data_IF_595114813110
#
_entry.id   IF_595114813110
#
_cell.length_a   1.000
_cell.length_b   1.000
_cell.length_c   1.000
_cell.angle_alpha   90.00
_cell.angle_beta   90.00
_cell.angle_gamma   90.00
#
_symmetry.space_group_name_H-M   'P 1'
#
loop_
_entity.id
_entity.type
_entity.pdbx_description
1 polymer ?
#
# COMPACT_ATOMS: atom_id res chain seq x y z
N UNK A 1 -25.49 -8.05 13.61
CA UNK A 1 -25.33 -7.51 12.49
C UNK A 1 -26.04 -6.29 12.63
N UNK A 2 -24.84 -5.00 12.21
CA UNK A 2 -25.20 -3.84 12.41
C UNK A 2 -25.47 -2.97 11.39
N UNK A 3 -25.23 -3.51 10.38
CA UNK A 3 -25.53 -2.90 8.69
C UNK A 3 -26.51 -3.30 8.07
N UNK A 4 -26.68 -4.93 7.99
CA UNK A 4 -27.21 -5.44 6.89
C UNK A 4 -28.95 -5.59 6.94
N UNK A 5 -29.22 -5.34 6.55
CA UNK A 5 -31.20 -4.85 6.51
C UNK A 5 -31.81 -4.16 7.28
N UNK A 6 -30.80 -2.93 7.61
CA UNK A 6 -31.33 -2.02 8.35
C UNK A 6 -32.06 -0.72 7.58
N UNK A 7 -32.98 -0.70 8.24
CA UNK A 7 -34.12 0.11 7.41
C UNK A 7 -33.23 2.10 7.10
N UNK A 8 -32.30 1.93 8.77
CA UNK A 8 -31.93 3.48 8.83
C UNK A 8 -30.54 3.29 8.25
N UNK A 9 -30.05 2.55 7.59
CA UNK A 9 -28.74 2.56 7.07
C UNK A 9 -29.23 2.63 5.24
N UNK A 10 -28.28 3.71 5.23
CA UNK A 10 -29.16 3.56 3.35
C UNK A 10 -27.31 3.36 2.52
N UNK A 11 -26.23 3.39 3.01
CA UNK A 11 -24.90 3.47 2.84
C UNK A 11 -23.78 3.45 3.68
N UNK A 12 -23.18 2.68 3.75
CA UNK A 12 -22.66 2.27 4.45
C UNK A 12 -20.29 2.64 3.62
N UNK A 13 -19.84 3.72 3.80
CA UNK A 13 -18.57 3.70 4.03
C UNK A 13 -17.24 3.42 4.58
N UNK A 14 -16.42 2.05 4.24
CA UNK A 14 -15.74 1.87 5.31
C UNK A 14 -14.16 2.39 4.61
N UNK A 15 -13.25 2.46 5.15
CA UNK A 15 -11.47 2.75 4.54
C UNK A 15 -11.17 1.83 5.58
N UNK A 16 -9.54 1.47 5.44
CA UNK A 16 -8.61 0.53 5.92
C UNK A 16 -7.40 0.64 5.56
N UNK A 17 -6.35 0.03 6.01
CA UNK A 17 -5.47 -0.61 5.74
C UNK A 17 -4.76 -1.56 5.33
N UNK A 18 -6.31 -2.70 5.79
CA UNK A 18 -5.78 -3.74 5.31
C UNK A 18 -7.51 -4.44 5.07
N UNK A 19 -7.72 -5.24 4.13
CA UNK A 19 -8.79 -6.01 3.43
C UNK A 19 -9.43 -6.67 5.08
N UNK A 20 -10.83 -6.34 5.24
CA UNK A 20 -11.62 -6.96 5.67
C UNK A 20 -11.80 -8.78 5.86
N UNK A 21 -10.96 -9.12 7.64
CA UNK A 21 -11.11 -11.01 7.17
C UNK A 21 -12.10 -10.98 6.79
N UNK A 22 -12.15 -11.90 6.20
CA UNK A 22 -13.18 -12.63 5.58
C UNK A 22 -13.23 -14.32 6.33
N UNK A 23 -13.13 -13.97 8.44
CA UNK A 23 -12.94 -15.29 8.50
C UNK A 23 -14.32 -16.24 8.86
N UNK A 24 -14.86 -17.13 8.26
CA UNK A 24 -15.33 -18.32 8.34
C UNK A 24 -16.82 -18.11 7.98
N UNK A 25 -17.25 -16.91 7.79
CA UNK A 25 -19.02 -16.80 7.89
C UNK A 25 -19.03 -16.06 6.75
N UNK A 26 -18.45 -16.21 5.10
CA UNK A 26 -18.50 -15.41 3.73
C UNK A 26 -20.09 -15.31 3.91
N UNK A 27 -20.85 -15.44 4.28
CA UNK A 27 -22.41 -14.58 4.11
C UNK A 27 -22.27 -13.24 4.79
N UNK A 28 -21.60 -13.17 5.68
CA UNK A 28 -22.11 -12.03 6.46
C UNK A 28 -21.62 -10.31 6.09
N UNK A 29 -20.08 -10.37 5.21
CA UNK A 29 -19.59 -9.58 4.64
C UNK A 29 -19.96 -9.40 2.99
N UNK A 30 -20.67 -10.27 2.37
CA UNK A 30 -20.98 -10.09 0.56
C UNK A 30 -21.73 -9.32 0.76
N UNK A 31 -21.79 -7.87 1.46
CA UNK A 31 -22.85 -6.68 0.87
C UNK A 31 -21.64 -5.59 0.94
N UNK A 32 -20.43 -5.92 0.31
CA UNK A 32 -19.49 -4.91 0.29
C UNK A 32 -18.76 -4.77 -0.47
N UNK A 33 -18.60 -4.01 -1.46
CA UNK A 33 -17.71 -4.06 -2.46
C UNK A 33 -16.46 -3.73 -2.37
N UNK A 34 -15.06 -4.33 -2.38
CA UNK A 34 -13.96 -4.11 -1.77
C UNK A 34 -12.92 -3.52 -3.20
N UNK A 35 -12.45 -2.15 -3.01
CA UNK A 35 -11.27 -1.98 -3.92
C UNK A 35 -10.62 -1.49 -3.08
N UNK A 36 -9.16 -2.56 -3.74
CA UNK A 36 -7.80 -2.14 -3.52
C UNK A 36 -7.22 -1.65 -4.40
N UNK A 37 -6.12 -1.30 -4.12
CA UNK A 37 -4.71 -0.31 -5.30
C UNK A 37 -4.36 -1.59 -6.28
N UNK A 38 -4.15 -2.78 -5.77
CA UNK A 38 -3.85 -4.01 -6.68
C UNK A 38 -4.94 -4.54 -7.54
N UNK A 39 -5.88 -4.81 -6.67
CA UNK A 39 -7.04 -5.77 -7.87
C UNK A 39 -8.11 -4.89 -8.61
N UNK A 40 -8.20 -3.77 -8.21
CA UNK A 40 -9.03 -2.82 -9.43
C UNK A 40 -8.71 -1.53 -10.02
N UNK A 41 -8.59 -1.29 -11.29
CA UNK A 41 -8.50 0.10 -11.88
C UNK A 41 -9.09 1.70 -11.00
N UNK A 42 -10.61 0.75 -10.60
CA UNK A 42 -11.83 2.24 -10.59
C UNK A 42 -11.01 2.31 -9.44
N UNK A 43 -11.15 4.00 -9.16
CA UNK A 43 -10.88 4.47 -7.77
C UNK A 43 -9.31 4.43 -7.42
N UNK A 44 -8.36 4.14 -8.11
CA UNK A 44 -6.76 4.17 -7.98
C UNK A 44 -6.54 5.45 -7.95
N UNK A 45 -6.62 6.33 -8.10
CA UNK A 45 -5.95 8.03 -7.88
C UNK A 45 -6.65 8.14 -6.41
N UNK A 46 -7.35 7.19 -5.61
CA UNK A 46 -7.84 7.73 -4.56
C UNK A 46 -7.29 7.26 -3.37
N UNK A 47 -6.03 6.52 -3.60
CA UNK A 47 -5.42 4.94 -2.58
C UNK A 47 -4.11 6.12 -2.22
N UNK A 48 -3.24 6.71 -3.24
CA UNK A 48 -2.08 7.90 -2.58
C UNK A 48 -2.64 9.05 -3.33
N UNK A 49 -1.12 10.03 -3.33
CA UNK A 49 -1.42 11.34 -4.58
C UNK A 49 -0.88 10.87 -5.37
N UNK A 50 -1.10 11.25 -6.66
CA UNK A 50 -0.98 11.47 -7.52
C UNK A 50 -0.02 13.03 -7.91
N UNK A 51 1.01 12.89 -9.23
CA UNK A 51 2.36 13.40 -9.33
C UNK A 51 1.74 14.69 -9.55
N UNK A 52 0.85 14.98 -10.16
CA UNK A 52 -0.03 16.23 -9.86
C UNK A 52 -0.27 17.00 -8.62
N UNK A 53 -0.99 16.11 -7.87
CA UNK A 53 -1.04 16.85 -6.11
C UNK A 53 0.28 17.26 -5.80
N UNK A 54 1.21 16.06 -5.91
CA UNK A 54 2.16 16.47 -5.30
C UNK A 54 3.10 17.84 -5.63
N UNK A 55 2.81 17.87 -6.83
CA UNK A 55 3.18 19.53 -7.46
C UNK A 55 2.61 20.38 -6.87
N UNK A 56 1.00 20.51 -6.59
CA UNK A 56 0.27 21.18 -6.33
C UNK A 56 0.92 21.74 -4.72
N UNK A 57 1.07 20.57 -3.63
CA UNK A 57 1.91 20.61 -2.81
C UNK A 57 3.51 21.23 -2.84
N UNK A 58 3.97 20.70 -3.53
CA UNK A 58 5.17 21.25 -3.48
C UNK A 58 5.31 22.95 -3.90
N UNK A 59 4.54 23.30 -4.78
CA UNK A 59 3.93 24.74 -5.04
C UNK A 59 3.68 25.38 -3.62
N UNK A 60 3.27 25.12 -3.06
CA UNK A 60 2.55 25.57 -1.64
C UNK A 60 3.55 25.63 -0.99
N UNK A 61 4.38 24.48 -0.56
CA UNK A 61 5.32 24.74 0.12
C UNK A 61 6.43 25.66 -0.12
N UNK A 62 6.67 25.75 -1.62
CA UNK A 62 7.54 27.01 -1.62
C UNK A 62 7.32 28.10 -1.72
N UNK A 63 5.93 28.24 -1.63
CA UNK A 63 5.48 29.87 -1.47
C UNK A 63 5.46 30.22 0.23
N UNK A 64 5.62 29.01 0.85
CA UNK A 64 5.44 29.45 2.67
C UNK A 64 6.30 29.53 2.98
N UNK A 65 7.56 28.62 2.76
CA UNK A 65 8.70 28.21 2.93
C UNK A 65 10.17 29.03 2.56
N UNK A 66 11.02 29.87 3.50
CA UNK A 66 11.42 30.82 3.46
C UNK A 66 13.11 29.78 2.83
N UNK A 67 13.33 29.02 3.61
CA UNK A 67 14.57 28.31 3.27
C UNK A 67 14.02 26.73 2.66
N UNK A 68 14.08 26.62 1.75
CA UNK A 68 13.54 24.93 1.07
C UNK A 68 14.97 24.36 0.91
N UNK A 69 15.14 23.02 1.74
CA UNK A 69 16.07 22.21 2.02
C UNK A 69 15.70 20.72 1.17
N UNK A 70 13.74 20.90 0.32
CA UNK A 70 14.21 19.63 -0.55
C UNK A 70 13.43 20.25 -1.90
N UNK A 71 13.80 19.71 -2.55
CA UNK A 71 13.61 19.59 -4.23
C UNK A 71 12.23 18.70 -4.26
N UNK A 72 11.41 18.67 -5.80
CA UNK A 72 10.87 17.60 -6.15
C UNK A 72 10.98 17.28 -6.18
N UNK A 73 12.51 16.16 -7.01
CA UNK A 73 12.99 15.49 -7.58
C UNK A 73 13.24 14.24 -5.99
N UNK A 74 13.72 15.19 -5.21
CA UNK A 74 13.83 14.60 -3.95
C UNK A 74 12.58 13.76 -3.33
N UNK A 75 11.19 14.42 -3.68
CA UNK A 75 10.05 14.01 -3.43
C UNK A 75 9.63 12.47 -4.12
N UNK A 76 10.26 12.42 -5.31
CA UNK A 76 9.70 12.08 -6.49
C UNK A 76 10.49 10.38 -6.10
N UNK A 77 11.99 10.56 -5.44
CA UNK A 77 12.76 9.50 -5.46
C UNK A 77 12.72 8.54 -3.99
N UNK A 78 12.29 9.07 -3.22
CA UNK A 78 12.09 8.77 -2.14
C UNK A 78 10.53 8.70 -1.93
N UNK A 79 9.72 9.23 -2.18
CA UNK A 79 8.37 8.85 -1.99
C UNK A 79 7.44 8.30 -3.15
N UNK A 80 7.79 8.18 -4.61
CA UNK A 80 7.12 7.81 -5.41
C UNK A 80 7.37 6.46 -5.91
N UNK A 81 6.53 5.18 -4.76
CA UNK A 81 7.01 3.86 -4.79
C UNK A 81 5.94 3.01 -5.41
N UNK A 82 4.80 3.48 -5.11
CA UNK A 82 3.56 2.77 -5.74
C UNK A 82 2.68 2.23 -6.91
N UNK A 83 2.60 1.58 -7.76
CA UNK A 83 1.75 1.09 -9.00
C UNK A 83 0.91 0.47 -8.29
N UNK A 84 -0.34 1.34 -9.40
CA UNK A 84 -1.52 1.31 -9.26
C UNK A 84 -1.81 -0.10 -10.65
N UNK A 85 -2.97 -1.32 -10.04
CA UNK A 85 -3.69 -1.85 -11.48
C UNK A 85 -3.69 -1.06 -12.72
N UNK A 86 -4.02 0.29 -13.03
CA UNK A 86 -3.82 0.76 -14.41
C UNK A 86 -2.59 1.12 -14.66
N UNK A 87 -1.21 0.83 -13.89
CA UNK A 87 0.15 1.74 -14.18
C UNK A 87 0.73 3.02 -14.06
N UNK A 88 -0.50 3.42 -12.92
CA UNK A 88 -0.20 5.03 -12.56
C UNK A 88 0.55 4.59 -11.31
N UNK A 89 1.49 5.41 -11.14
CA UNK A 89 2.41 6.01 -10.59
C UNK A 89 1.91 6.80 -8.65
N UNK A 90 2.29 6.27 -7.31
CA UNK A 90 1.19 6.92 -6.54
C UNK A 90 2.33 7.36 -5.51
N UNK A 91 2.39 8.30 -4.74
CA UNK A 91 3.22 8.76 -3.73
C UNK A 91 2.39 8.43 -2.42
N UNK A 92 3.42 7.98 -1.52
CA UNK A 92 2.79 7.60 -0.13
C UNK A 92 2.18 9.10 0.25
N UNK A 93 1.23 9.37 0.60
CA UNK A 93 0.52 10.59 1.24
C UNK A 93 1.08 11.35 2.64
N UNK A 94 1.36 10.63 4.00
CA UNK A 94 1.76 10.54 5.00
C UNK A 94 3.47 11.00 4.71
N UNK A 95 4.22 10.42 3.97
CA UNK A 95 5.27 10.58 3.52
C UNK A 95 5.99 11.91 3.25
N UNK A 96 4.73 12.56 1.62
CA UNK A 96 4.94 13.32 1.16
C UNK A 96 4.70 14.67 2.38
N UNK A 97 3.80 14.57 3.36
CA UNK A 97 2.90 15.56 3.77
C UNK A 97 3.98 15.36 5.10
N UNK A 98 4.61 14.92 5.71
CA UNK A 98 5.66 14.95 6.95
C UNK A 98 6.93 15.15 6.27
N UNK A 99 7.39 14.86 4.74
CA UNK A 99 8.37 15.83 4.33
C UNK A 99 8.46 17.06 4.22
N UNK A 100 7.55 18.10 3.69
CA UNK A 100 7.20 19.07 3.42
C UNK A 100 6.93 20.22 4.63
N UNK A 101 6.31 18.77 5.57
CA UNK A 101 6.16 19.83 7.15
C UNK A 101 7.25 20.34 7.83
N UNK A 102 8.21 19.21 7.52
CA UNK A 102 9.13 18.76 8.77
C UNK A 102 10.58 19.78 7.77
N UNK A 103 10.57 20.24 6.51
CA UNK A 103 11.46 20.83 5.24
C UNK A 103 12.60 19.61 5.42
N UNK A 104 12.62 18.09 5.66
CA UNK A 104 13.76 17.06 5.28
C UNK A 104 13.01 16.41 4.71
N UNK A 105 13.72 15.59 4.06
CA UNK A 105 13.52 14.14 3.52
C UNK A 105 13.82 13.07 4.83
N UNK A 106 12.99 11.89 4.90
CA UNK A 106 13.18 11.03 5.74
C UNK A 106 12.84 9.69 5.58
N UNK A 107 12.78 8.73 5.83
CA UNK A 107 12.16 7.37 6.42
C UNK A 107 10.53 7.42 7.26
N UNK A 108 9.85 8.20 6.96
CA UNK A 108 8.68 8.44 7.14
C UNK A 108 7.60 7.34 7.09
N UNK A 109 7.60 6.53 6.18
CA UNK A 109 7.24 5.02 5.90
C UNK A 109 6.74 3.92 7.04
N UNK A 110 8.54 4.17 7.63
CA UNK A 110 8.81 2.67 8.94
C UNK A 110 8.34 3.09 10.19
N UNK A 111 7.60 4.41 10.01
CA UNK A 111 7.17 4.36 11.79
C UNK A 111 5.20 3.89 11.54
N UNK A 112 5.14 3.53 10.66
CA UNK A 112 4.17 3.29 10.07
C UNK A 112 3.43 2.00 9.39
N UNK A 113 2.82 0.95 10.48
CA UNK A 113 2.77 -0.54 9.71
C UNK A 113 3.11 -1.95 10.32
N UNK A 114 3.02 -3.06 9.79
CA UNK A 114 2.94 -4.02 10.75
C UNK A 114 4.37 -5.09 10.17
N UNK A 115 5.51 -4.15 10.57
CA UNK A 115 6.51 -4.83 9.75
C UNK A 115 7.03 -5.70 10.88
N UNK A 116 6.26 -6.11 12.23
CA UNK A 116 7.29 -7.11 12.91
C UNK A 116 6.28 -8.35 12.62
N UNK A 117 4.97 -8.33 12.16
CA UNK A 117 4.15 -9.57 11.41
C UNK A 117 5.03 -9.85 10.36
N UNK A 118 5.07 -8.91 9.35
CA UNK A 118 5.86 -9.75 7.91
C UNK A 118 7.10 -10.30 8.30
N UNK A 119 8.14 -9.34 9.04
CA UNK A 119 9.60 -10.01 9.29
C UNK A 119 9.28 -11.29 10.00
N UNK A 120 8.36 -11.65 10.84
CA UNK A 120 8.30 -13.00 11.40
C UNK A 120 7.72 -14.13 10.44
N UNK A 121 6.76 -13.97 9.26
CA UNK A 121 6.72 -14.91 8.30
C UNK A 121 7.81 -14.63 7.46
N UNK A 122 8.53 -14.28 6.93
CA UNK A 122 9.64 -14.09 6.40
C UNK A 122 10.71 -14.77 6.89
N UNK A 123 11.23 -14.42 8.26
CA UNK A 123 12.09 -15.58 8.72
C UNK A 123 11.51 -16.64 9.05
N UNK A 124 10.14 -17.36 8.95
CA UNK A 124 9.84 -18.86 9.45
C UNK A 124 9.86 -19.16 7.67
N UNK A 125 9.97 -18.36 6.79
CA UNK A 125 10.07 -19.05 5.54
C UNK A 125 11.39 -18.92 4.42
N UNK A 126 12.23 -18.19 5.40
CA UNK A 126 13.67 -17.65 4.42
C UNK A 126 13.73 -18.65 3.88
N UNK A 127 14.46 -19.64 3.50
CA UNK A 127 14.43 -20.66 2.44
C UNK A 127 14.47 -20.21 1.45
N UNK A 128 12.62 -20.06 1.12
CA UNK A 128 11.12 -19.98 0.08
C UNK A 128 11.65 -18.45 -0.99
N UNK A 129 11.78 -17.57 0.25
CA UNK A 129 11.76 -16.12 -0.51
C UNK A 129 13.14 -15.72 -0.34
N UNK A 130 13.80 -16.55 0.43
CA UNK A 130 15.16 -15.25 0.31
C UNK A 130 15.69 -14.86 -1.26
N UNK A 131 15.71 -15.77 -2.15
CA UNK A 131 16.62 -15.81 -3.35
C UNK A 131 15.39 -14.76 -4.11
N UNK A 132 14.55 -14.80 -4.18
CA UNK A 132 13.53 -14.05 -4.46
C UNK A 132 13.19 -12.35 -3.94
N UNK A 133 13.44 -12.36 -2.84
CA UNK A 133 13.99 -11.39 -2.46
C UNK A 133 15.34 -10.74 -2.95
N UNK A 134 15.99 -11.21 -2.85
CA UNK A 134 17.27 -10.96 -3.34
C UNK A 134 17.32 -9.97 -4.63
N UNK A 135 16.52 -11.04 -5.93
CA UNK A 135 16.43 -10.59 -7.30
C UNK A 135 15.67 -9.25 -7.19
N UNK A 136 14.36 -9.31 -6.10
CA UNK A 136 13.57 -8.12 -6.24
C UNK A 136 14.67 -6.72 -5.60
N UNK A 137 15.72 -7.05 -4.60
CA UNK A 137 16.17 -6.00 -4.11
C UNK A 137 16.93 -5.52 -5.56
N UNK A 138 18.15 -6.49 -6.29
CA UNK A 138 18.69 -6.31 -7.91
C UNK A 138 17.72 -5.36 -8.63
N UNK A 139 16.70 -5.01 -8.60
CA UNK A 139 15.62 -4.38 -9.43
C UNK A 139 15.11 -5.44 -10.45
N UNK A 140 14.77 -6.38 -10.59
CA UNK A 140 14.18 -7.61 -11.25
C UNK A 140 13.09 -8.39 -10.85
N UNK A 141 12.07 -7.69 -11.15
CA UNK A 141 10.47 -8.75 -11.37
C UNK A 141 10.82 -9.82 -11.13
N UNK A 142 9.94 -10.67 -9.95
CA UNK A 142 9.39 -11.80 -9.70
C UNK A 142 8.10 -12.22 -9.84
N UNK A 143 7.91 -13.00 -10.68
CA UNK A 143 6.68 -13.33 -10.83
C UNK A 143 5.93 -14.36 -9.31
N UNK A 144 4.79 -14.10 -8.80
CA UNK A 144 4.07 -14.55 -8.09
C UNK A 144 2.41 -14.30 -8.17
N UNK A 145 1.83 -15.48 -7.89
CA UNK A 145 0.48 -15.34 -7.59
C UNK A 145 -0.52 -14.72 -6.20
N UNK A 146 -0.72 -13.05 -7.10
CA UNK A 146 -1.20 -12.81 -5.66
C UNK A 146 -2.52 -13.11 -5.33
N UNK A 147 -2.51 -13.06 -3.81
CA UNK A 147 -3.61 -13.97 -3.05
C UNK A 147 -4.44 -13.00 -1.83
N UNK A 148 -5.11 -12.11 -2.96
CA UNK A 148 -5.44 -10.79 -1.49
C UNK A 148 -5.93 -10.90 -0.22
N UNK A 149 -6.69 -12.39 -0.24
CA UNK A 149 -6.94 -12.44 1.44
C UNK A 149 -5.97 -13.12 2.49
N UNK A 150 -4.60 -13.32 1.35
CA UNK A 150 -3.50 -13.92 2.24
C UNK A 150 -3.18 -12.79 3.32
N UNK A 151 -3.18 -11.84 3.32
CA UNK A 151 -3.04 -11.12 3.61
C UNK A 151 -3.26 -10.50 4.95
N UNK A 152 -4.40 -11.12 5.61
CA UNK A 152 -5.39 -11.30 6.47
C UNK A 152 -5.58 -12.50 7.48
N UNK A 153 -4.57 -13.54 6.63
CA UNK A 153 -4.54 -14.92 7.48
C UNK A 153 -3.21 -14.31 8.39
N UNK A 154 -4.35 -14.73 9.06
CA UNK A 154 -2.77 -15.07 11.17
C UNK A 154 -1.70 -16.39 10.52
N UNK A 155 -1.80 -16.78 9.18
CA UNK A 155 -0.73 -18.21 9.06
C UNK A 155 -0.26 -17.80 7.62
N UNK A 156 0.72 -17.28 7.05
CA UNK A 156 1.41 -17.15 5.78
C UNK A 156 2.37 -18.71 5.87
N UNK A 157 2.27 -19.12 5.04
CA UNK A 157 3.12 -20.52 4.90
C UNK A 157 3.84 -20.76 3.43
N UNK A 158 3.09 -20.09 2.55
CA UNK A 158 3.75 -20.23 0.98
C UNK A 158 4.34 -18.87 0.46
N UNK A 159 5.17 -18.61 -0.15
CA UNK A 159 5.59 -18.00 -0.86
C UNK A 159 5.00 -17.01 -1.49
N UNK A 160 3.81 -17.40 -1.85
CA UNK A 160 2.35 -16.89 -2.51
C UNK A 160 2.60 -15.80 -1.63
N UNK A 161 1.60 -16.47 -0.60
CA UNK A 161 0.84 -16.05 0.64
C UNK A 161 1.88 -14.77 0.92
N UNK A 162 2.77 -14.78 1.47
CA UNK A 162 3.67 -14.02 1.99
C UNK A 162 4.37 -12.60 1.20
N UNK A 163 4.62 -12.76 -0.52
CA UNK A 163 4.14 -11.61 -1.12
C UNK A 163 2.93 -11.03 -1.51
N UNK A 164 2.31 -11.52 -0.89
CA UNK A 164 0.64 -11.07 -1.56
C UNK A 164 0.20 -10.29 -0.13
N UNK A 165 0.50 -11.00 1.18
CA UNK A 165 0.82 -9.77 1.96
C UNK A 165 1.76 -8.49 2.01
N UNK A 166 3.22 -8.98 1.86
CA UNK A 166 3.88 -8.03 1.58
C UNK A 166 3.37 -6.49 0.46
N UNK A 167 2.98 -7.07 -0.70
CA UNK A 167 2.22 -6.27 -1.78
C UNK A 167 1.10 -5.00 -1.00
N UNK A 168 -0.15 -6.25 0.23
CA UNK A 168 -1.09 -5.39 0.83
C UNK A 168 -0.28 -4.73 1.69
N UNK A 169 0.04 -5.07 2.35
CA UNK A 169 1.29 -4.10 3.38
C UNK A 169 1.90 -3.28 2.96
N UNK A 170 2.59 -2.63 1.69
CA UNK A 170 3.12 -2.14 0.89
C UNK A 170 4.75 -2.15 0.93
N UNK A 171 4.89 -3.13 1.22
CA UNK A 171 6.64 -3.36 0.69
C UNK A 171 7.09 -3.73 -0.60
N UNK A 172 5.82 -4.39 -1.25
CA UNK A 172 6.20 -4.18 -2.24
C UNK A 172 5.57 -3.62 -3.68
N UNK A 173 6.00 -3.10 -4.55
CA UNK A 173 4.85 -2.86 -5.67
C UNK A 173 4.79 -4.00 -6.71
N UNK A 174 3.74 -3.89 -7.12
CA UNK A 174 3.16 -4.18 -8.63
C UNK A 174 3.69 -3.93 -9.79
N UNK A 175 4.45 -4.72 -10.43
CA UNK A 175 4.74 -4.67 -11.95
C UNK A 175 3.66 -5.35 -12.92
N UNK A 176 2.95 -4.71 -14.05
CA UNK A 176 2.12 -5.41 -14.65
C UNK A 176 2.47 -7.00 -15.32
N UNK A 177 1.86 -7.63 -14.30
CA UNK A 177 1.78 -8.81 -14.63
C UNK A 177 0.88 -9.34 -15.32
N UNK A 178 0.80 -10.23 -16.23
CA UNK A 178 -0.33 -11.26 -16.78
C UNK A 178 -0.52 -12.24 -16.02
#
# INVERSE_FOLDING_TARGET
NLLKDRSYVQLTYMTGILPIAMYSSGSELNMFWEYTMASEAKYNEYFGFTDSEVDQLYEKYTRNTREIHISREDLKEWYDGYTTKSGERMYNPRSVVLALTNNNIGNYWTSSGPYDEIFYYIRQNIDDVQNDLALMISGEAVTAKIQEYAAVSMNLTTKNEIFSAMIVYGFLSYENGE
#
